data_IF_599907040126
#
_entry.id   IF_599907040126
#
_cell.length_a   1.000
_cell.length_b   1.000
_cell.length_c   1.000
_cell.angle_alpha   90.00
_cell.angle_beta   90.00
_cell.angle_gamma   90.00
#
_symmetry.space_group_name_H-M   'P 1'
#
loop_
_entity.id
_entity.type
_entity.pdbx_description
1 polymer ?
#
# COMPACT_ATOMS: atom_id res chain seq x y z
N UNK A 1 4.58 -22.87 5.78
CA UNK A 1 5.86 -22.54 5.23
C UNK A 1 6.52 -21.28 4.83
N UNK A 2 6.88 -20.60 5.98
CA UNK A 2 7.04 -19.15 5.90
C UNK A 2 8.20 -18.32 4.97
N UNK A 3 7.56 -17.36 3.88
CA UNK A 3 8.59 -17.08 3.17
C UNK A 3 8.61 -15.46 3.27
N UNK A 4 8.91 -15.06 4.20
CA UNK A 4 8.87 -13.50 5.06
C UNK A 4 10.00 -13.66 6.23
N UNK A 5 11.35 -14.26 5.45
CA UNK A 5 12.69 -13.70 6.58
C UNK A 5 12.68 -12.47 6.81
N UNK A 6 12.15 -12.24 7.58
CA UNK A 6 13.13 -11.02 8.83
C UNK A 6 13.37 -9.95 8.52
N UNK A 7 13.10 -8.73 7.97
CA UNK A 7 12.87 -7.46 8.16
C UNK A 7 12.20 -7.08 9.56
N UNK A 8 13.10 -6.69 10.53
CA UNK A 8 12.30 -6.46 11.56
C UNK A 8 12.39 -4.85 11.35
N UNK A 9 12.66 -4.22 9.99
CA UNK A 9 12.13 -2.97 9.79
C UNK A 9 10.82 -2.97 9.32
N UNK A 10 9.86 -1.39 10.28
CA UNK A 10 8.46 -1.38 9.07
C UNK A 10 8.79 -0.58 8.05
N UNK A 11 7.54 -1.33 6.81
CA UNK A 11 8.06 -0.25 5.90
C UNK A 11 7.74 1.09 6.04
N UNK A 12 7.50 1.93 7.23
CA UNK A 12 7.55 3.22 7.16
C UNK A 12 8.70 3.75 7.52
N UNK A 13 9.53 3.01 8.32
CA UNK A 13 10.64 3.52 8.62
C UNK A 13 11.59 3.16 7.48
N UNK A 14 11.48 2.20 6.90
CA UNK A 14 12.10 1.81 5.46
C UNK A 14 11.77 2.71 4.74
N UNK A 15 11.17 3.48 4.26
CA UNK A 15 10.68 4.57 3.64
C UNK A 15 10.95 5.54 4.05
N UNK A 16 11.23 5.93 5.12
CA UNK A 16 11.57 7.13 5.97
C UNK A 16 13.10 7.28 5.53
N UNK A 17 13.88 5.63 5.93
CA UNK A 17 15.25 6.12 5.80
C UNK A 17 15.77 6.36 4.09
N UNK A 18 14.89 5.30 3.16
CA UNK A 18 14.95 5.87 2.00
C UNK A 18 14.84 7.81 1.76
N UNK A 19 13.91 8.00 1.82
CA UNK A 19 13.67 9.65 1.70
C UNK A 19 15.05 10.42 2.42
N UNK A 20 15.36 10.11 3.58
CA UNK A 20 16.33 10.60 4.21
C UNK A 20 17.56 10.50 3.12
N UNK A 21 17.84 9.37 2.83
CA UNK A 21 18.91 8.82 1.84
C UNK A 21 19.01 9.60 1.02
N UNK A 22 18.04 9.65 0.12
CA UNK A 22 17.66 10.70 -1.23
C UNK A 22 17.93 12.34 -0.89
N UNK A 23 17.89 12.89 0.39
CA UNK A 23 18.53 14.58 0.67
C UNK A 23 17.99 15.52 -0.63
N UNK A 24 18.96 16.38 -0.64
CA UNK A 24 18.97 17.23 -2.14
C UNK A 24 18.66 16.49 -2.88
N UNK A 25 18.61 15.21 -3.53
CA UNK A 25 18.66 14.30 -4.36
C UNK A 25 19.60 13.49 -4.95
N UNK A 26 19.37 12.68 -5.74
CA UNK A 26 20.46 11.22 -5.97
C UNK A 26 20.01 11.28 -7.88
N UNK A 27 21.37 11.37 -8.41
CA UNK A 27 21.54 10.87 -9.69
C UNK A 27 21.11 9.70 -10.11
N UNK A 28 20.27 9.82 -11.33
CA UNK A 28 19.79 8.43 -11.82
C UNK A 28 20.44 7.71 -12.83
N UNK A 29 20.62 7.00 -13.38
CA UNK A 29 21.16 6.87 -14.78
C UNK A 29 20.74 7.27 -15.98
N UNK A 30 21.60 7.12 -17.35
CA UNK A 30 21.06 7.86 -18.18
C UNK A 30 19.14 7.13 -18.62
N UNK A 31 19.13 5.61 -18.12
CA UNK A 31 17.75 5.07 -18.55
C UNK A 31 16.84 5.26 -17.40
N UNK A 32 16.88 6.36 -16.77
CA UNK A 32 16.42 6.67 -14.98
C UNK A 32 16.83 5.74 -13.62
N UNK A 33 17.44 4.72 -13.81
CA UNK A 33 17.81 3.84 -12.73
C UNK A 33 18.23 4.47 -11.42
N UNK A 34 18.46 3.15 -10.63
CA UNK A 34 19.40 3.79 -9.14
C UNK A 34 20.86 3.41 -10.07
N UNK A 35 21.90 3.77 -9.58
CA UNK A 35 23.36 3.40 -9.97
C UNK A 35 23.25 1.88 -8.75
N UNK A 36 24.38 1.53 -9.63
CA UNK A 36 24.39 -0.24 -9.06
C UNK A 36 24.95 0.16 -7.77
N UNK A 37 25.87 1.12 -7.46
CA UNK A 37 26.34 0.99 -6.08
C UNK A 37 25.56 1.54 -5.39
N UNK A 38 24.44 2.58 -5.80
CA UNK A 38 23.25 2.91 -4.83
C UNK A 38 22.44 2.07 -4.08
N UNK A 39 22.29 0.82 -5.62
CA UNK A 39 20.97 0.01 -5.09
C UNK A 39 21.84 -1.14 -3.93
N UNK A 40 23.04 -1.58 -4.16
CA UNK A 40 23.96 -2.19 -3.21
C UNK A 40 23.87 -1.36 -1.75
N UNK A 41 23.94 -0.17 -1.32
CA UNK A 41 23.89 -0.10 -0.30
C UNK A 41 22.46 0.24 0.42
N UNK A 42 21.76 0.66 -1.11
CA UNK A 42 20.31 0.74 -0.02
C UNK A 42 19.92 -0.48 0.16
N UNK A 43 20.01 -1.89 -0.31
CA UNK A 43 19.51 -3.07 -0.01
C UNK A 43 20.32 -3.29 1.88
N UNK A 44 21.50 -2.89 1.97
CA UNK A 44 21.73 -3.03 3.59
C UNK A 44 21.35 -1.97 3.98
N UNK A 45 20.80 -0.86 3.81
CA UNK A 45 19.93 0.35 4.55
C UNK A 45 19.02 0.32 5.23
N UNK A 46 18.25 -0.51 3.88
CA UNK A 46 16.70 -0.86 4.52
C UNK A 46 16.40 -2.20 4.68
N UNK A 47 17.69 -2.75 4.92
CA UNK A 47 17.20 -4.74 5.26
C UNK A 47 15.94 -5.22 4.32
N UNK A 48 16.85 -4.67 2.98
CA UNK A 48 15.31 -5.61 1.82
C UNK A 48 15.55 -7.02 1.39
N UNK A 49 16.34 -7.77 2.05
CA UNK A 49 16.66 -8.64 1.77
C UNK A 49 16.90 -8.87 0.63
N UNK A 50 17.30 -8.41 -0.57
CA UNK A 50 17.39 -8.51 -1.91
C UNK A 50 18.63 -8.79 -1.91
N UNK A 51 19.49 -9.63 -2.99
CA UNK A 51 20.74 -10.29 -3.55
C UNK A 51 21.58 -9.71 -4.13
N UNK A 52 22.08 -8.23 -4.32
CA UNK A 52 22.76 -7.83 -5.04
C UNK A 52 24.09 -7.83 -5.22
N UNK A 53 24.70 -8.91 -5.02
CA UNK A 53 26.25 -9.79 -4.96
C UNK A 53 25.52 -11.21 -5.70
N UNK A 54 24.28 -11.57 -5.85
CA UNK A 54 24.29 -12.95 -6.49
C UNK A 54 24.80 -13.50 -5.47
N UNK A 55 23.27 -14.62 -5.04
CA UNK A 55 23.49 -15.59 -4.42
C UNK A 55 24.07 -17.41 -5.01
N UNK A 56 23.72 -18.41 -4.37
CA UNK A 56 23.74 -19.40 -4.91
C UNK A 56 22.99 -19.47 -6.00
N UNK A 57 23.55 -19.63 -7.53
CA UNK A 57 22.84 -19.36 -8.60
C UNK A 57 22.41 -18.27 -9.73
N UNK A 58 22.72 -16.62 -8.73
CA UNK A 58 22.10 -15.82 -9.28
C UNK A 58 23.39 -15.07 -9.43
N UNK A 59 23.50 -14.38 -10.83
CA UNK A 59 24.09 -13.28 -11.30
C UNK A 59 24.80 -12.48 -10.37
N UNK A 60 25.68 -11.73 -10.60
CA UNK A 60 26.00 -10.46 -10.34
C UNK A 60 24.98 -8.86 -10.18
N UNK A 61 24.98 -8.43 -9.66
CA UNK A 61 23.93 -7.39 -9.96
C UNK A 61 24.28 -6.57 -11.32
N UNK A 62 23.42 -6.33 -12.46
CA UNK A 62 23.77 -5.60 -13.39
C UNK A 62 22.94 -3.92 -13.36
N UNK A 63 21.51 -4.73 -12.65
CA UNK A 63 20.47 -3.59 -12.50
C UNK A 63 19.45 -3.51 -11.80
N UNK A 64 19.42 -2.27 -10.85
CA UNK A 64 18.65 -1.84 -10.01
C UNK A 64 17.29 -2.63 -10.35
N UNK A 65 16.76 -2.66 -11.12
CA UNK A 65 15.21 -3.26 -11.50
C UNK A 65 15.30 -5.15 -11.41
N UNK A 66 16.81 -5.60 -10.64
CA UNK A 66 16.69 -6.74 -10.33
C UNK A 66 16.67 -7.51 -8.84
N UNK A 67 16.37 -6.02 -8.27
CA UNK A 67 16.19 -5.92 -6.72
C UNK A 67 14.54 -5.77 -6.45
N UNK A 68 13.99 -6.39 -6.47
CA UNK A 68 12.04 -6.53 -6.33
C UNK A 68 11.89 -5.55 -5.14
N UNK A 69 12.09 -5.76 -3.90
CA UNK A 69 11.56 -5.09 -2.62
C UNK A 69 11.88 -3.65 -2.96
N UNK A 70 13.60 -3.74 -3.04
CA UNK A 70 14.02 -1.97 -3.04
C UNK A 70 13.51 -1.32 -4.28
N UNK A 71 12.70 -2.08 -5.58
CA UNK A 71 12.23 -1.43 -6.46
C UNK A 71 10.47 -1.08 -6.29
N UNK A 72 10.03 -2.14 -5.48
CA UNK A 72 8.69 -2.15 -5.12
C UNK A 72 9.07 -0.59 -3.85
N UNK A 73 9.68 -0.54 -2.96
CA UNK A 73 9.64 0.56 -1.94
C UNK A 73 10.22 2.10 -2.77
N UNK A 74 10.80 2.11 -3.87
CA UNK A 74 10.91 2.94 -5.25
C UNK A 74 9.77 3.55 -5.47
N UNK A 75 9.18 2.39 -6.14
CA UNK A 75 7.84 3.15 -6.79
C UNK A 75 6.60 3.17 -5.50
N UNK A 76 6.55 2.55 -4.23
CA UNK A 76 5.89 3.04 -3.39
C UNK A 76 5.86 4.42 -3.29
N UNK A 77 7.21 5.03 -2.41
CA UNK A 77 7.61 5.97 -2.29
C UNK A 77 7.06 7.20 -3.28
N UNK A 78 7.29 6.86 -4.90
CA UNK A 78 7.24 8.10 -5.75
C UNK A 78 5.47 7.96 -5.82
N UNK A 79 4.85 7.08 -5.75
CA UNK A 79 3.31 7.38 -5.48
C UNK A 79 2.80 7.48 -4.17
N UNK A 80 3.32 7.77 -3.00
CA UNK A 80 3.33 8.69 -2.27
C UNK A 80 3.27 9.65 -2.11
N UNK A 81 4.10 10.29 -3.32
CA UNK A 81 4.26 11.76 -3.98
C UNK A 81 5.56 12.30 -2.39
N UNK A 82 6.92 11.23 -1.97
CA UNK A 82 7.44 11.26 -1.35
C UNK A 82 8.42 11.92 -2.17
N UNK A 83 8.70 11.17 -3.22
CA UNK A 83 9.89 11.10 -4.22
C UNK A 83 9.45 11.39 -5.53
N UNK A 84 10.08 12.37 -6.24
CA UNK A 84 9.77 12.15 -7.18
C UNK A 84 10.82 12.48 -8.78
N UNK A 85 11.36 12.21 -9.53
CA UNK A 85 11.94 12.01 -10.83
C UNK A 85 12.05 12.75 -11.53
N UNK A 86 13.16 14.02 -11.23
CA UNK A 86 13.17 15.30 -12.39
C UNK A 86 14.33 15.24 -12.74
N UNK A 87 14.95 15.53 -14.19
CA UNK A 87 16.00 15.50 -14.69
C UNK A 87 16.92 14.62 -14.41
N UNK A 88 16.81 13.61 -14.66
CA UNK A 88 17.60 12.49 -14.19
C UNK A 88 18.43 12.16 -12.82
N UNK A 89 16.92 13.34 -11.98
CA UNK A 89 17.58 13.03 -10.12
C UNK A 89 16.08 12.81 -9.56
N UNK A 90 16.70 11.97 -8.70
CA UNK A 90 15.52 11.26 -7.33
C UNK A 90 15.35 12.48 -6.39
N UNK A 91 14.22 13.12 -6.36
CA UNK A 91 14.47 14.04 -5.63
C UNK A 91 13.27 14.33 -4.58
N UNK A 92 13.26 14.32 -3.13
CA UNK A 92 12.41 14.40 -2.32
C UNK A 92 11.37 16.01 -2.89
N UNK A 93 9.99 15.74 -2.60
CA UNK A 93 8.75 16.25 -3.21
C UNK A 93 8.74 17.46 -1.67
N UNK A 94 9.04 18.75 -2.23
CA UNK A 94 9.00 19.61 -0.96
C UNK A 94 7.21 19.77 -0.39
N UNK A 95 6.49 19.73 -1.05
CA UNK A 95 5.42 19.84 -0.38
C UNK A 95 5.07 18.41 1.17
N UNK A 96 5.79 17.60 1.02
CA UNK A 96 5.61 16.51 2.10
C UNK A 96 6.76 16.28 2.70
N UNK A 97 8.00 17.24 2.83
CA UNK A 97 9.19 16.91 3.56
C UNK A 97 8.85 17.02 4.92
N UNK A 98 8.74 18.06 5.33
CA UNK A 98 8.44 18.50 6.80
C UNK A 98 7.43 17.13 7.64
N UNK A 99 6.68 16.95 7.00
CA UNK A 99 5.93 15.60 7.62
C UNK A 99 7.29 14.68 7.74
N UNK A 100 7.67 13.97 6.19
CA UNK A 100 8.06 12.96 6.09
C UNK A 100 9.21 13.10 7.02
N UNK A 101 10.14 13.92 7.71
CA UNK A 101 11.37 14.16 8.20
C UNK A 101 10.99 13.27 9.76
N UNK A 102 9.87 12.52 9.90
CA UNK A 102 9.83 11.66 10.63
C UNK A 102 9.11 10.39 10.28
N UNK A 103 9.49 9.34 10.75
CA UNK A 103 8.93 8.15 10.34
C UNK A 103 7.31 7.83 10.56
N UNK A 104 6.70 8.35 11.63
CA UNK A 104 5.98 8.64 11.81
C UNK A 104 4.65 9.33 10.70
N UNK A 105 5.27 10.62 10.23
CA UNK A 105 4.80 11.73 9.32
C UNK A 105 4.84 10.57 7.93
N UNK A 106 6.06 10.26 7.40
CA UNK A 106 5.95 8.49 6.52
C UNK A 106 5.12 7.56 6.18
N UNK A 107 4.86 6.75 8.10
CA UNK A 107 3.38 6.41 8.29
C UNK A 107 2.10 6.86 7.43
N UNK A 108 2.17 7.67 7.96
CA UNK A 108 0.70 9.03 7.72
C UNK A 108 0.75 9.35 6.45
N UNK A 109 1.93 9.32 5.70
CA UNK A 109 1.46 9.46 3.67
C UNK A 109 1.28 8.38 3.00
N UNK A 110 1.75 7.24 3.64
CA UNK A 110 1.60 6.10 3.48
C UNK A 110 0.16 5.53 3.34
N UNK A 111 -0.29 5.55 4.33
CA UNK A 111 -1.65 5.59 4.68
C UNK A 111 -2.84 6.44 3.60
N UNK A 112 -2.59 8.04 3.42
CA UNK A 112 -2.95 8.45 2.55
C UNK A 112 -3.18 8.20 0.92
N UNK A 113 -1.82 7.90 0.84
CA UNK A 113 -1.84 7.02 -0.48
C UNK A 113 -2.44 5.56 -0.66
N UNK A 114 -2.32 4.91 0.74
CA UNK A 114 -3.40 3.55 0.40
C UNK A 114 -4.57 4.33 0.06
N UNK A 115 -5.13 4.87 0.77
CA UNK A 115 -6.83 5.04 1.15
C UNK A 115 -7.00 5.91 -0.05
N UNK A 116 -6.18 7.01 -0.93
CA UNK A 116 -6.12 6.96 -2.07
C UNK A 116 -6.84 6.18 -3.44
N UNK A 117 -5.41 4.85 -3.07
CA UNK A 117 -5.47 4.11 -4.03
C UNK A 117 -6.57 3.25 -4.04
N UNK A 118 -6.97 2.74 -2.99
CA UNK A 118 -7.84 1.50 -2.64
C UNK A 118 -9.11 1.60 -3.37
N UNK A 119 -9.81 2.45 -3.48
CA UNK A 119 -11.00 2.88 -4.40
C UNK A 119 -10.67 2.49 -6.16
N UNK A 120 -9.75 2.52 -6.41
CA UNK A 120 -9.60 1.87 -7.69
C UNK A 120 -9.26 0.60 -7.98
N UNK A 121 -8.61 -0.31 -7.00
CA UNK A 121 -8.37 -1.84 -6.51
C UNK A 121 -9.67 -2.61 -5.86
N UNK A 122 -10.55 -1.89 -5.54
CA UNK A 122 -12.04 -2.33 -5.25
C UNK A 122 -13.17 -2.03 -5.95
N UNK A 123 -12.86 -1.49 -6.91
CA UNK A 123 -13.51 -1.51 -8.34
C UNK A 123 -13.71 -2.78 -8.77
N UNK A 124 -15.27 -3.27 -8.61
CA UNK A 124 -15.25 -4.56 -9.35
C UNK A 124 -15.32 -4.21 -11.20
N UNK A 125 -15.57 -3.14 -11.67
CA UNK A 125 -15.38 -2.84 -12.98
C UNK A 125 -14.39 -1.77 -13.11
N UNK A 126 -13.66 -1.69 -13.83
CA UNK A 126 -12.44 -0.77 -14.60
C UNK A 126 -13.18 0.32 -15.13
N UNK A 127 -12.92 1.72 -14.59
CA UNK A 127 -13.32 3.10 -14.51
C UNK A 127 -14.91 3.22 -13.88
N UNK A 128 -14.99 2.68 -13.14
CA UNK A 128 -16.22 2.76 -12.03
C UNK A 128 -15.50 3.26 -10.53
N UNK A 129 -14.97 4.46 -10.45
CA UNK A 129 -14.47 5.19 -9.15
C UNK A 129 -15.29 5.19 -8.02
N UNK A 130 -16.52 5.67 -8.23
CA UNK A 130 -17.60 5.38 -7.29
C UNK A 130 -17.93 4.36 -6.29
N UNK A 131 -17.53 3.07 -7.24
CA UNK A 131 -18.33 1.72 -6.69
C UNK A 131 -16.77 1.43 -5.97
N UNK A 132 -15.69 1.63 -5.91
CA UNK A 132 -14.46 1.73 -5.18
C UNK A 132 -14.66 2.37 -4.01
N UNK A 133 -15.35 3.45 -3.98
CA UNK A 133 -15.11 4.37 -3.04
C UNK A 133 -16.58 4.06 -2.33
N UNK A 134 -17.79 3.57 -2.81
CA UNK A 134 -18.70 2.85 -1.71
C UNK A 134 -18.18 1.47 -0.87
N UNK A 135 -17.50 0.91 -1.56
CA UNK A 135 -16.52 -0.81 -0.79
C UNK A 135 -15.68 0.26 -0.15
N UNK A 136 -15.01 1.11 0.07
CA UNK A 136 -14.03 1.45 0.70
C UNK A 136 -14.72 2.46 2.09
N UNK A 137 -15.81 3.13 2.04
CA UNK A 137 -16.82 3.91 2.09
C UNK A 137 -17.38 2.55 3.50
N UNK A 138 -17.79 1.40 2.62
CA UNK A 138 -18.84 0.36 3.59
C UNK A 138 -17.31 -0.23 4.61
N UNK A 139 -15.77 -0.43 4.16
CA UNK A 139 -14.82 -1.08 4.88
C UNK A 139 -14.65 -0.08 6.63
N UNK A 140 -14.48 1.26 6.47
CA UNK A 140 -14.61 1.78 7.10
C UNK A 140 -15.63 1.95 8.29
N UNK A 141 -16.89 1.20 7.74
CA UNK A 141 -17.98 2.11 8.24
C UNK A 141 -18.13 0.42 9.35
N UNK A 142 -17.59 -0.35 9.03
CA UNK A 142 -17.74 -1.97 9.77
C UNK A 142 -16.65 -1.77 10.57
N UNK A 143 -15.17 -1.95 10.54
CA UNK A 143 -14.17 -1.28 10.94
C UNK A 143 -14.52 -0.18 12.28
N UNK A 144 -15.44 0.74 11.85
CA UNK A 144 -15.56 1.61 13.03
C UNK A 144 -16.60 1.47 13.94
N UNK A 145 -17.41 0.93 13.51
CA UNK A 145 -18.69 0.38 14.17
C UNK A 145 -17.97 -1.04 15.37
N UNK A 146 -17.17 -1.67 14.89
CA UNK A 146 -17.31 -2.50 15.63
C UNK A 146 -15.64 -2.08 16.55
N UNK A 147 -15.00 -1.15 16.29
CA UNK A 147 -14.23 -0.42 17.17
C UNK A 147 -12.82 -1.27 17.42
N UNK A 148 -12.59 -1.99 18.62
CA UNK A 148 -11.41 -2.87 18.85
C UNK A 148 -11.90 -4.19 18.47
N UNK A 149 -12.84 -4.58 18.04
CA UNK A 149 -13.27 -6.08 18.17
C UNK A 149 -12.83 -6.51 16.51
N UNK A 150 -12.33 -7.64 16.80
CA UNK A 150 -11.97 -8.55 15.33
C UNK A 150 -13.29 -9.04 14.12
N UNK A 151 -12.85 -8.30 12.98
CA UNK A 151 -13.97 -8.89 11.99
C UNK A 151 -13.95 -10.27 11.06
N UNK A 152 -14.08 -11.01 10.92
CA UNK A 152 -13.94 -11.90 10.14
C UNK A 152 -13.89 -11.45 9.00
N UNK A 153 -12.62 -11.51 7.90
CA UNK A 153 -12.21 -11.13 6.39
C UNK A 153 -13.02 -11.67 5.52
N UNK A 154 -13.81 -12.51 5.28
CA UNK A 154 -14.71 -13.31 4.66
C UNK A 154 -15.60 -12.37 4.79
N UNK A 155 -16.44 -11.88 5.89
CA UNK A 155 -17.55 -11.58 6.62
C UNK A 155 -17.50 -9.88 5.91
N UNK A 156 -16.48 -9.37 6.17
CA UNK A 156 -16.30 -8.09 5.86
C UNK A 156 -16.23 -8.15 4.24
N UNK A 157 -15.41 -9.11 3.40
CA UNK A 157 -15.51 -8.43 1.98
C UNK A 157 -17.30 -8.91 1.63
N UNK A 158 -17.97 -10.02 2.44
CA UNK A 158 -19.40 -10.11 1.82
C UNK A 158 -20.26 -8.86 1.99
N UNK A 159 -20.01 -7.57 3.09
CA UNK A 159 -20.29 -6.48 3.18
C UNK A 159 -20.16 -6.09 2.25
N UNK A 160 -18.75 -5.71 1.63
CA UNK A 160 -18.02 -4.66 0.69
C UNK A 160 -18.55 -4.64 -0.44
N UNK A 161 -18.90 -6.36 -1.08
CA UNK A 161 -19.40 -6.86 -2.14
C UNK A 161 -21.01 -6.12 -2.39
N UNK A 162 -21.31 -6.25 -1.07
CA UNK A 162 -23.29 -5.95 -1.33
C UNK A 162 -23.31 -4.79 -1.52
N UNK A 163 -21.91 -3.87 -1.17
CA UNK A 163 -22.39 -2.28 -1.28
C UNK A 163 -21.82 -1.75 -2.72
N UNK A 164 -21.12 -3.00 -3.59
CA UNK A 164 -20.89 -2.57 -4.73
C UNK A 164 -21.85 -3.20 -5.93
N UNK A 165 -22.44 -4.62 -5.41
CA UNK A 165 -23.22 -4.97 -6.53
C UNK A 165 -24.76 -4.33 -6.44
N UNK A 166 -25.37 -3.70 -5.62
CA UNK A 166 -26.62 -3.05 -5.40
C UNK A 166 -27.05 -1.68 -5.89
N UNK A 167 -25.41 -1.79 -7.08
CA UNK A 167 -25.79 -1.09 -8.27
C UNK A 167 -26.06 -1.62 -9.34
N UNK A 168 -27.44 -0.78 -10.06
CA UNK A 168 -28.05 -1.68 -11.04
C UNK A 168 -27.37 -1.85 -12.27
N UNK A 169 -26.42 -0.64 -12.46
CA UNK A 169 -25.45 -0.64 -13.91
C UNK A 169 -24.31 -2.06 -13.42
N UNK A 170 -24.09 -2.09 -12.53
CA UNK A 170 -22.92 -3.45 -12.76
C UNK A 170 -23.52 -4.73 -12.51
N UNK A 171 -24.89 -4.99 -12.11
CA UNK A 171 -25.59 -6.36 -12.52
C UNK A 171 -25.42 -6.40 -13.99
N UNK A 172 -25.84 -5.23 -15.00
CA UNK A 172 -26.03 -5.72 -16.23
C UNK A 172 -24.37 -5.86 -16.82
N UNK A 173 -22.88 -5.47 -16.45
CA UNK A 173 -22.13 -5.66 -16.72
C UNK A 173 -21.17 -6.97 -16.41
N UNK A 174 -21.69 -7.80 -15.66
CA UNK A 174 -21.66 -8.76 -15.32
C UNK A 174 -21.98 -10.35 -16.10
N UNK A 175 -20.99 -10.65 -16.90
CA UNK A 175 -21.67 -11.74 -17.96
C UNK A 175 -22.42 -12.77 -17.12
N UNK A 176 -23.32 -13.41 -17.44
CA UNK A 176 -23.86 -14.37 -17.17
C UNK A 176 -23.11 -15.42 -16.50
N UNK A 177 -23.18 -15.14 -15.21
CA UNK A 177 -22.65 -17.23 -14.50
C UNK A 177 -21.46 -16.33 -14.31
N UNK A 178 -21.07 -15.68 -14.12
CA UNK A 178 -19.68 -14.85 -13.86
C UNK A 178 -19.28 -14.49 -12.30
N UNK A 179 -20.77 -13.98 -11.55
CA UNK A 179 -21.07 -13.13 -10.16
C UNK A 179 -20.24 -14.41 -9.54
N UNK A 180 -19.99 -15.09 -9.52
CA UNK A 180 -19.75 -16.18 -8.24
C UNK A 180 -17.45 -16.01 -8.40
N UNK A 181 -17.37 -15.77 -9.72
CA UNK A 181 -15.61 -15.45 -9.60
C UNK A 181 -15.56 -14.32 -9.31
N UNK A 182 -16.40 -13.24 -10.21
CA UNK A 182 -15.90 -11.98 -9.53
C UNK A 182 -15.63 -11.42 -8.03
N UNK A 183 -17.13 -12.25 -7.42
CA UNK A 183 -16.88 -12.14 -5.93
C UNK A 183 -15.75 -12.40 -5.54
N UNK A 184 -15.37 -13.35 -5.72
CA UNK A 184 -14.08 -14.46 -5.30
C UNK A 184 -12.56 -13.21 -5.49
N UNK A 185 -12.84 -13.07 -6.50
CA UNK A 185 -11.71 -12.25 -7.25
C UNK A 185 -12.12 -10.75 -6.37
N UNK A 186 -12.73 -10.23 -6.10
CA UNK A 186 -13.29 -9.24 -4.98
C UNK A 186 -12.88 -8.94 -4.12
N UNK A 187 -13.18 -10.22 -2.85
CA UNK A 187 -12.64 -10.71 -1.50
C UNK A 187 -10.72 -11.27 -1.86
N UNK A 188 -10.30 -11.73 -2.79
CA UNK A 188 -8.97 -10.94 -2.98
C UNK A 188 -8.18 -10.24 -2.97
N UNK A 189 -9.01 -8.66 -3.82
CA UNK A 189 -8.53 -7.75 -3.32
C UNK A 189 -8.91 -6.87 -2.38
N UNK A 190 -10.12 -7.22 -1.76
CA UNK A 190 -10.27 -6.89 -0.14
C UNK A 190 -8.79 -7.17 0.64
N UNK A 191 -8.70 -8.58 0.89
CA UNK A 191 -7.85 -8.91 1.52
C UNK A 191 -6.50 -8.31 1.42
N UNK A 192 -5.93 -7.95 -0.30
CA UNK A 192 -4.71 -7.11 -0.29
C UNK A 192 -4.92 -5.70 0.06
N UNK A 193 -6.27 -5.16 0.15
CA UNK A 193 -5.84 -4.11 0.54
C UNK A 193 -5.96 -3.99 2.52
N UNK A 194 -6.42 -4.76 2.43
CA UNK A 194 -6.57 -4.88 4.26
C UNK A 194 -5.21 -4.93 4.48
N UNK A 195 -4.64 -5.82 3.86
CA UNK A 195 -2.66 -5.77 4.24
C UNK A 195 -2.00 -4.69 4.27
N UNK A 196 -2.38 -4.39 3.24
CA UNK A 196 -1.51 -2.70 2.88
C UNK A 196 -1.50 -1.61 3.96
N UNK A 197 -3.28 -1.57 4.58
CA UNK A 197 -3.36 -0.85 5.62
C UNK A 197 -2.74 -1.44 7.23
N UNK A 198 -2.40 -2.80 7.07
CA UNK A 198 -1.91 -3.42 7.84
C UNK A 198 -0.62 -3.23 8.49
N UNK A 199 0.04 -3.75 7.29
CA UNK A 199 1.72 -3.44 7.24
C UNK A 199 1.96 -1.58 7.41
N UNK A 200 0.98 -0.78 7.46
CA UNK A 200 1.38 0.75 7.51
C UNK A 200 0.75 0.64 9.43
N UNK A 201 -0.03 -0.40 10.27
CA UNK A 201 -0.20 -0.48 11.64
C UNK A 201 -1.55 0.55 11.47
N UNK A 202 -2.12 0.32 10.43
CA UNK A 202 -3.72 1.11 10.67
C UNK A 202 -4.85 0.08 11.21
N UNK A 203 -4.22 -1.10 10.67
CA UNK A 203 -5.26 -2.41 10.76
C UNK A 203 -4.37 -3.40 11.67
N UNK A 204 -4.90 -4.46 12.28
CA UNK A 204 -4.36 -5.43 13.15
C UNK A 204 -4.57 -6.66 12.38
N UNK A 205 -4.21 -7.99 11.79
CA UNK A 205 -4.72 -9.68 11.29
C UNK A 205 -3.68 -10.01 12.13
N UNK A 206 -4.31 -11.40 11.88
CA UNK A 206 -3.73 -12.44 11.86
C UNK A 206 -2.95 -12.91 10.72
N UNK A 207 -1.84 -14.50 11.02
CA UNK A 207 -1.01 -14.71 10.15
C UNK A 207 -1.39 -15.23 8.92
N UNK A 208 -2.77 -15.49 9.08
CA UNK A 208 -3.71 -16.19 8.06
C UNK A 208 -4.89 -15.21 7.19
N UNK A 209 -4.09 -13.71 7.29
CA UNK A 209 -5.30 -13.10 6.81
C UNK A 209 -6.38 -13.34 7.13
N UNK A 210 -7.21 -14.21 8.02
CA UNK A 210 -8.59 -14.27 8.62
C UNK A 210 -9.53 -13.81 9.40
N UNK A 211 -8.82 -12.83 10.25
CA UNK A 211 -9.37 -11.44 11.08
C UNK A 211 -8.80 -10.53 10.37
N UNK A 212 -9.47 -9.65 10.89
CA UNK A 212 -8.73 -8.00 10.85
C UNK A 212 -9.51 -6.90 11.85
N UNK A 213 -8.92 -5.66 12.31
CA UNK A 213 -8.46 -5.66 13.31
C UNK A 213 -8.41 -4.23 13.49
N UNK A 214 -9.57 -2.89 13.72
CA UNK A 214 -8.42 -1.52 13.72
C UNK A 214 -8.02 -1.27 14.65
N UNK A 215 -7.09 -0.89 14.87
CA UNK A 215 -6.01 -0.08 15.47
C UNK A 215 -6.30 0.99 16.31
N UNK A 216 -6.25 1.53 17.61
CA UNK A 216 -6.10 2.41 17.86
C UNK A 216 -5.35 3.54 17.15
N UNK A 217 -4.37 3.36 16.45
CA UNK A 217 -3.46 4.04 15.67
C UNK A 217 -4.44 4.19 14.05
N UNK A 218 -5.14 3.51 13.66
CA UNK A 218 -6.20 3.47 12.73
C UNK A 218 -6.88 4.49 12.80
N UNK A 219 -8.19 4.17 14.08
CA UNK A 219 -8.88 5.23 14.07
C UNK A 219 -8.33 6.31 14.42
N UNK A 220 -7.50 6.73 14.62
CA UNK A 220 -6.89 8.32 14.45
C UNK A 220 -6.84 8.63 13.12
N UNK A 221 -6.31 7.85 12.09
CA UNK A 221 -5.76 7.60 10.86
C UNK A 221 -7.61 8.26 10.61
N UNK A 222 -8.34 7.59 10.07
CA UNK A 222 -9.64 7.46 9.85
C UNK A 222 -10.21 9.13 10.37
N UNK A 223 -10.36 9.13 11.28
CA UNK A 223 -10.84 10.74 12.05
C UNK A 223 -10.18 11.57 11.26
N UNK A 224 -8.99 11.74 11.23
CA UNK A 224 -8.26 12.69 10.94
C UNK A 224 -8.12 12.63 9.07
N UNK A 225 -8.50 11.47 8.26
CA UNK A 225 -8.78 11.68 6.62
C UNK A 225 -10.50 12.49 6.78
N UNK A 226 -11.58 11.75 7.65
CA UNK A 226 -12.39 12.51 7.47
C UNK A 226 -12.45 14.10 7.74
N UNK A 227 -11.36 14.56 8.50
CA UNK A 227 -11.39 16.03 8.87
C UNK A 227 -10.64 17.11 7.35
N UNK A 228 -9.84 15.93 6.48
CA UNK A 228 -9.20 16.54 5.57
C UNK A 228 -9.95 16.68 4.31
N UNK A 229 -11.39 16.36 4.24
CA UNK A 229 -12.36 16.55 3.17
C UNK A 229 -11.74 15.15 2.70
N UNK A 230 -10.99 14.51 2.54
CA UNK A 230 -10.90 12.44 1.88
C UNK A 230 -12.08 12.63 2.42
N UNK A 231 -13.06 11.70 1.64
CA UNK A 231 -14.31 11.13 2.53
C UNK A 231 -13.86 9.52 2.83
N UNK A 232 -14.37 9.97 4.01
CA UNK A 232 -14.47 9.36 4.84
C UNK A 232 -15.48 9.05 4.97
N UNK A 233 -16.23 8.33 5.48
CA UNK A 233 -18.15 7.51 5.73
C UNK A 233 -17.78 7.99 7.44
N UNK A 234 -18.79 8.54 7.80
CA UNK A 234 -19.86 8.53 8.98
C UNK A 234 -20.43 7.65 8.93
#
# INVERSE_FOLDING_TARGET
MSLMSKSDISLATAVHRLVQWVGDGRALTSTGKLRVSDGQYLVSLLDTGDHPQGGAGLRRLSSTDNLPTLRYLLELTIEAGLLRIQRGRLLQVKKHAQQAATAEGVRQLLVENVHRTAPETLAPVFDRPDLGNAALKALWGELSEAEEAPLAISELAEVLWNAVAADPDVIELWPVGKQDEAKAHFAELTASVLLEYAQLGALATNSELTIVQLTAGGAREVERLGATGVPVPR
#
